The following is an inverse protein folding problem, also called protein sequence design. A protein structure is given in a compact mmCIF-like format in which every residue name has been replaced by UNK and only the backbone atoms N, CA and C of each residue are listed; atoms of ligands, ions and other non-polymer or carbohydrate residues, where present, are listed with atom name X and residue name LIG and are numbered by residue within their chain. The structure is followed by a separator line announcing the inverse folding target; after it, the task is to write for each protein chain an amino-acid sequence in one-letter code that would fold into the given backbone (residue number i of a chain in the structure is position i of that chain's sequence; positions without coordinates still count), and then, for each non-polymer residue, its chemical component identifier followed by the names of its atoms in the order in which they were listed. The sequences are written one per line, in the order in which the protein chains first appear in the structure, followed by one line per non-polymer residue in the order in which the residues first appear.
data_IF_904625201555
#
_entry.id   IF_904625201555
#
_cell.length_a   1.000
_cell.length_b   1.000
_cell.length_c   1.000
_cell.angle_alpha   90.00
_cell.angle_beta   90.00
_cell.angle_gamma   90.00
#
_symmetry.space_group_name_H-M   'P 1'
#
loop_
_entity.id
_entity.type
_entity.pdbx_description
1 polymer ?
#
# COMPACT_ATOMS: atom_id res chain seq x y z
N UNK A 1 37.84 -47.87 31.06
CA UNK A 1 37.88 -46.55 30.51
C UNK A 1 37.64 -45.92 28.71
N UNK A 2 36.55 -45.33 29.11
CA UNK A 2 35.55 -44.60 27.57
C UNK A 2 36.75 -43.74 27.14
N UNK A 3 36.67 -43.84 25.64
CA UNK A 3 37.34 -43.08 24.63
C UNK A 3 35.77 -42.40 23.66
N UNK A 4 35.68 -40.82 24.55
CA UNK A 4 34.94 -39.91 24.24
C UNK A 4 34.91 -39.55 23.11
N UNK A 5 34.28 -40.27 21.34
CA UNK A 5 34.50 -39.43 20.25
C UNK A 5 33.54 -38.00 20.81
N UNK A 6 34.83 -36.87 20.20
CA UNK A 6 33.97 -35.45 20.04
C UNK A 6 33.34 -35.37 18.40
N UNK A 7 32.00 -34.89 18.96
CA UNK A 7 31.31 -34.92 17.80
C UNK A 7 31.48 -33.05 17.65
N UNK A 8 32.00 -32.56 16.51
CA UNK A 8 32.41 -30.97 16.03
C UNK A 8 31.11 -30.78 15.33
N UNK A 9 30.41 -29.70 16.01
CA UNK A 9 29.73 -29.27 16.22
C UNK A 9 29.40 -28.28 14.48
N UNK A 10 27.62 -28.42 13.93
CA UNK A 10 27.41 -27.73 12.69
C UNK A 10 28.45 -26.57 11.78
N UNK A 11 29.15 -26.17 10.85
CA UNK A 11 29.12 -25.39 10.14
C UNK A 11 27.66 -24.27 9.99
N UNK A 12 27.65 -23.46 10.99
CA UNK A 12 26.74 -22.26 10.30
C UNK A 12 26.71 -21.47 9.49
N UNK A 13 26.11 -21.89 8.47
CA UNK A 13 25.91 -21.46 7.27
C UNK A 13 25.18 -20.05 7.44
N UNK A 14 26.54 -18.92 7.98
CA UNK A 14 26.14 -17.85 8.37
C UNK A 14 25.09 -16.97 6.76
N UNK A 15 24.44 -16.17 7.17
CA UNK A 15 23.42 -15.38 6.33
C UNK A 15 24.44 -14.71 5.73
N UNK A 16 24.96 -14.57 4.56
CA UNK A 16 25.92 -13.53 3.73
C UNK A 16 24.95 -12.12 4.25
N UNK A 17 26.25 -11.04 4.58
CA UNK A 17 26.12 -9.88 4.79
C UNK A 17 25.18 -9.16 3.92
N UNK A 18 23.85 -8.89 4.76
CA UNK A 18 22.90 -7.39 4.10
C UNK A 18 22.89 -7.02 2.46
N UNK A 19 22.91 -7.55 1.51
CA UNK A 19 22.36 -7.18 0.53
C UNK A 19 21.55 -6.32 0.40
N UNK A 20 21.31 -4.77 0.65
CA UNK A 20 20.14 -4.16 0.54
C UNK A 20 19.76 -3.71 -0.67
N UNK A 21 18.40 -3.51 -1.01
CA UNK A 21 18.35 -2.52 -2.30
C UNK A 21 18.70 -1.20 -2.23
N UNK A 22 19.27 -0.80 -2.85
CA UNK A 22 19.92 0.40 -2.68
C UNK A 22 19.40 1.31 -2.88
N UNK A 23 19.43 2.73 -2.65
CA UNK A 23 17.86 3.44 -2.92
C UNK A 23 17.69 4.01 -4.23
N UNK A 24 18.95 4.15 -5.00
CA UNK A 24 19.16 4.15 -6.68
C UNK A 24 17.64 3.18 -7.48
N UNK A 25 18.08 1.91 -6.80
CA UNK A 25 17.18 0.88 -7.56
C UNK A 25 15.68 0.93 -7.20
N UNK A 26 15.17 1.96 -6.09
CA UNK A 26 14.14 2.60 -6.19
C UNK A 26 13.58 3.55 -7.22
N UNK A 27 14.57 3.96 -7.98
CA UNK A 27 13.70 4.80 -9.13
C UNK A 27 13.90 4.56 -10.73
N UNK A 28 14.17 3.13 -10.68
CA UNK A 28 14.25 2.66 -11.87
C UNK A 28 13.38 2.23 -12.74
N UNK A 29 12.54 2.37 -13.75
CA UNK A 29 11.15 1.94 -14.36
C UNK A 29 10.54 1.23 -14.33
N UNK A 30 11.53 -0.02 -13.97
CA UNK A 30 10.95 -1.26 -14.17
C UNK A 30 9.99 -1.31 -12.53
N UNK A 31 10.61 -0.63 -11.68
CA UNK A 31 9.72 -0.62 -10.37
C UNK A 31 8.29 -0.43 -10.30
N UNK A 32 8.48 0.61 -11.34
CA UNK A 32 7.27 1.80 -11.59
C UNK A 32 6.06 0.76 -11.25
N UNK A 33 5.72 -0.85 -12.53
CA UNK A 33 4.88 -1.34 -12.09
C UNK A 33 4.05 -2.15 -10.52
N UNK A 34 3.36 -3.01 -10.61
CA UNK A 34 2.89 -3.37 -9.34
C UNK A 34 3.34 -4.94 -8.96
N UNK A 35 4.51 -5.02 -9.69
CA UNK A 35 5.08 -6.60 -9.80
C UNK A 35 6.48 -6.05 -8.44
N UNK A 36 7.26 -7.64 -7.93
CA UNK A 36 7.65 -7.96 -7.14
C UNK A 36 7.34 -7.24 -5.31
N UNK A 37 5.97 -7.65 -5.06
CA UNK A 37 5.95 -7.65 -3.78
C UNK A 37 5.31 -8.73 -3.19
N UNK A 38 5.30 -9.02 -1.88
CA UNK A 38 4.21 -10.14 -1.07
C UNK A 38 2.87 -10.02 -1.52
N UNK A 39 2.04 -10.74 -2.10
CA UNK A 39 0.37 -10.16 -1.98
C UNK A 39 -0.37 -10.22 -0.33
N UNK A 40 -0.12 -10.68 0.27
CA UNK A 40 -0.06 -10.32 1.73
C UNK A 40 -0.02 -9.50 2.64
N UNK A 41 0.94 -8.47 2.28
CA UNK A 41 1.24 -7.49 2.91
C UNK A 41 0.15 -6.54 2.41
N UNK A 42 -0.91 -6.21 1.34
CA UNK A 42 -1.77 -5.82 1.57
C UNK A 42 -2.83 -6.55 2.74
N UNK A 43 -2.90 -7.04 3.29
CA UNK A 43 -3.78 -8.01 4.16
C UNK A 43 -3.46 -8.02 4.95
N UNK A 44 -2.71 -7.60 6.17
CA UNK A 44 -1.59 -7.77 7.42
C UNK A 44 -1.73 -6.41 7.45
N UNK A 45 -1.15 -6.47 9.08
CA UNK A 45 -0.59 -5.09 9.47
C UNK A 45 0.85 -5.14 9.49
N UNK A 46 1.80 -3.95 9.22
CA UNK A 46 3.11 -4.04 9.61
C UNK A 46 3.81 -4.80 10.21
N UNK A 47 3.26 -4.59 11.61
CA UNK A 47 3.49 -5.48 12.89
C UNK A 47 2.71 -7.02 13.41
N UNK A 48 3.76 -7.63 13.78
CA UNK A 48 3.09 -9.08 14.14
C UNK A 48 2.01 -9.02 15.08
N UNK A 49 0.34 -9.42 14.28
CA UNK A 49 -1.00 -9.59 15.13
C UNK A 49 -1.29 -10.01 14.84
N UNK A 50 -2.38 -10.59 15.12
CA UNK A 50 -3.47 -11.77 14.52
C UNK A 50 -4.40 -11.15 13.44
N UNK A 51 -4.46 -11.73 12.22
CA UNK A 51 -5.72 -11.44 11.45
C UNK A 51 -6.90 -11.04 12.15
N UNK A 52 -7.37 -11.18 12.84
CA UNK A 52 -8.74 -11.30 13.20
C UNK A 52 -9.12 -9.75 13.69
N UNK A 53 -7.37 -8.90 13.89
CA UNK A 53 -7.34 -8.18 14.42
C UNK A 53 -7.36 -6.91 13.02
N UNK A 54 -7.03 -7.27 12.08
CA UNK A 54 -6.78 -6.59 11.06
C UNK A 54 -8.17 -6.58 10.39
N UNK A 55 -8.84 -7.57 10.22
CA UNK A 55 -9.94 -7.59 9.78
C UNK A 55 -10.89 -6.73 10.63
N UNK A 56 -10.67 -7.09 11.75
CA UNK A 56 -12.00 -5.96 12.56
C UNK A 56 -11.53 -4.09 12.62
N UNK A 57 -10.17 -4.24 12.25
CA UNK A 57 -9.72 -2.77 11.99
C UNK A 57 -9.84 -2.34 10.58
N UNK A 58 -10.27 -3.50 9.72
CA UNK A 58 -10.87 -2.60 8.23
C UNK A 58 -11.95 -2.45 8.16
N UNK A 59 -12.98 -3.38 8.90
CA UNK A 59 -14.47 -3.01 9.09
C UNK A 59 -14.38 -2.06 9.71
N UNK A 60 -14.41 -1.50 11.05
CA UNK A 60 -14.09 -0.69 11.98
C UNK A 60 -13.66 1.30 10.68
N UNK A 61 -12.49 0.87 10.45
CA UNK A 61 -12.42 1.82 9.71
C UNK A 61 -13.52 2.28 7.93
N UNK A 62 -14.10 1.39 7.59
CA UNK A 62 -15.41 1.29 6.35
C UNK A 62 -16.22 1.60 7.08
N UNK A 63 -16.94 1.00 8.24
CA UNK A 63 -18.07 1.91 9.06
C UNK A 63 -17.61 3.26 9.39
N UNK A 64 -16.71 3.44 9.98
CA UNK A 64 -16.82 4.77 10.45
C UNK A 64 -16.76 6.03 9.13
N UNK A 65 -15.88 6.08 7.92
CA UNK A 65 -15.79 6.38 7.25
C UNK A 65 -17.17 6.27 6.35
N UNK A 66 -17.70 5.74 6.14
CA UNK A 66 -19.26 5.82 5.67
C UNK A 66 -19.89 6.15 6.19
N UNK A 67 -20.07 5.47 7.44
CA UNK A 67 -21.26 6.48 8.53
C UNK A 67 -20.91 7.94 8.61
N UNK A 68 -19.34 8.72 8.51
CA UNK A 68 -19.42 10.01 8.28
C UNK A 68 -19.50 10.73 6.60
N UNK A 69 -19.58 9.95 6.18
CA UNK A 69 -20.36 10.29 4.40
C UNK A 69 -21.53 10.64 4.30
N UNK A 70 -21.71 9.33 5.10
CA UNK A 70 -23.36 9.30 4.86
C UNK A 70 -24.51 10.12 5.52
N UNK A 71 -24.16 10.95 6.76
CA UNK A 71 -24.21 11.77 7.83
C UNK A 71 -24.14 12.91 7.09
N UNK A 72 -22.85 13.38 6.33
CA UNK A 72 -22.59 14.54 5.53
C UNK A 72 -23.73 14.69 4.27
N UNK A 73 -23.95 13.62 3.74
CA UNK A 73 -24.82 13.60 2.70
C UNK A 73 -26.40 14.05 3.19
N UNK A 74 -26.84 12.99 4.07
CA UNK A 74 -28.30 13.40 4.83
C UNK A 74 -28.27 14.53 5.02
N UNK A 75 -26.98 15.35 5.89
CA UNK A 75 -27.31 16.88 6.68
C UNK A 75 -27.52 17.77 5.03
N UNK A 76 -26.75 17.44 3.88
CA UNK A 76 -26.75 18.15 2.78
C UNK A 76 -28.27 17.87 2.10
N UNK A 77 -28.84 17.18 1.98
CA UNK A 77 -30.45 16.66 1.58
C UNK A 77 -31.24 16.94 2.48
N UNK A 78 -31.13 17.64 3.76
CA UNK A 78 -31.89 17.97 4.96
C UNK A 78 -31.93 19.86 4.68
N UNK A 79 -31.41 20.43 3.74
CA UNK A 79 -31.19 21.95 3.58
C UNK A 79 -32.46 22.15 2.72
N UNK A 80 -32.78 23.13 2.84
CA UNK A 80 -33.74 24.09 1.56
C UNK A 80 -33.15 24.45 0.37
N UNK A 81 -33.56 24.53 -0.61
CA UNK A 81 -32.86 23.97 -1.99
C UNK A 81 -31.45 23.11 -2.19
N UNK A 82 -31.64 21.53 -1.67
CA UNK A 82 -31.47 20.92 -1.97
C UNK A 82 -30.42 20.25 -3.19
N UNK A 83 -30.51 20.37 -4.16
CA UNK A 83 -30.27 20.35 -5.49
C UNK A 83 -29.14 20.90 -5.71
N UNK A 84 -29.16 22.03 -5.22
CA UNK A 84 -27.78 23.09 -5.81
C UNK A 84 -27.05 22.85 -4.44
N UNK A 85 -27.18 22.92 -3.36
CA UNK A 85 -26.49 22.57 -2.32
C UNK A 85 -25.47 21.12 -2.18
N UNK A 86 -26.23 20.26 -2.84
CA UNK A 86 -25.14 18.77 -2.92
C UNK A 86 -24.21 19.02 -4.69
N UNK A 87 -24.64 19.86 -5.49
CA UNK A 87 -23.86 19.96 -6.58
C UNK A 87 -22.87 20.91 -6.24
N UNK A 88 -23.07 22.22 -5.53
CA UNK A 88 -22.13 23.04 -4.31
C UNK A 88 -21.21 21.87 -3.43
N UNK A 89 -21.45 21.14 -2.76
CA UNK A 89 -20.91 20.15 -2.16
C UNK A 89 -20.31 19.37 -2.95
N UNK A 90 -20.59 18.39 -3.48
CA UNK A 90 -19.36 17.70 -4.78
C UNK A 90 -18.63 18.27 -5.44
N UNK A 91 -18.95 19.72 -5.35
CA UNK A 91 -17.65 20.42 -6.32
C UNK A 91 -16.21 20.45 -5.19
N UNK A 92 -16.62 20.48 -4.04
CA UNK A 92 -15.57 20.53 -3.17
C UNK A 92 -14.43 19.59 -3.19
N UNK A 93 -12.85 20.08 -3.52
CA UNK A 93 -12.01 18.98 -3.02
C UNK A 93 -12.08 18.23 -1.80
N UNK A 94 -12.16 18.84 -0.84
CA UNK A 94 -12.61 17.90 0.31
C UNK A 94 -13.17 16.97 0.25
N UNK A 95 -14.61 17.19 -0.28
CA UNK A 95 -15.34 15.72 -0.45
C UNK A 95 -15.08 15.04 -1.50
N UNK A 96 -14.31 15.41 -2.50
CA UNK A 96 -13.74 14.46 -3.13
C UNK A 96 -12.84 13.52 -2.89
N UNK A 97 -12.11 13.88 -2.08
CA UNK A 97 -10.85 13.54 -1.00
C UNK A 97 -11.57 12.38 -0.05
N UNK A 98 -12.26 12.89 0.49
CA UNK A 98 -13.59 12.13 1.77
C UNK A 98 -14.36 10.69 0.97
N UNK A 99 -14.54 10.88 0.18
CA UNK A 99 -15.10 9.89 -1.32
C UNK A 99 -14.41 9.04 -1.33
N UNK A 100 -12.83 9.70 -2.00
CA UNK A 100 -12.18 8.94 -2.40
C UNK A 100 -11.83 8.06 -1.27
N UNK A 101 -11.24 8.36 0.35
CA UNK A 101 -10.85 7.68 0.92
C UNK A 101 -12.33 7.16 1.70
N UNK A 102 -13.02 7.18 1.39
CA UNK A 102 -14.14 6.00 2.26
C UNK A 102 -14.10 4.78 0.84
N UNK A 103 -14.22 5.19 -0.58
CA UNK A 103 -13.83 4.37 -1.15
C UNK A 103 -12.84 3.15 -1.64
N UNK A 104 -11.61 3.63 -1.00
CA UNK A 104 -10.32 3.29 -0.38
C UNK A 104 -10.66 2.19 1.01
N UNK A 105 -10.93 2.86 2.12
CA UNK A 105 -11.64 1.87 3.34
C UNK A 105 -12.83 0.77 2.86
N UNK A 106 -13.77 1.45 1.91
CA UNK A 106 -14.86 -0.02 1.92
C UNK A 106 -14.05 -0.99 1.36
N UNK A 107 -13.32 -0.93 -0.19
CA UNK A 107 -13.06 -1.48 -0.74
C UNK A 107 -11.83 -2.54 -0.14
N UNK A 108 -11.20 -2.28 0.55
CA UNK A 108 -10.06 -2.64 1.32
C UNK A 108 -10.64 -3.45 2.45
N UNK A 109 -11.53 -2.94 2.97
CA UNK A 109 -12.46 -4.14 3.70
C UNK A 109 -13.03 -5.41 3.10
N UNK A 110 -13.86 -5.12 2.04
CA UNK A 110 -14.40 -5.73 0.94
C UNK A 110 -13.14 -6.64 0.17
N UNK A 111 -12.21 -6.29 -0.22
CA UNK A 111 -10.64 -7.41 -0.65
C UNK A 111 -10.23 -8.32 0.79
N UNK A 112 -10.38 -7.77 2.15
CA UNK A 112 -9.61 -8.16 2.67
C UNK A 112 -10.40 -9.61 3.66
N UNK A 113 -11.89 -8.99 3.45
CA UNK A 113 -13.35 -10.38 3.63
C UNK A 113 -13.60 -11.28 2.48
N UNK A 114 -12.97 -10.71 1.49
CA UNK A 114 -13.31 -11.60 0.27
C UNK A 114 -12.04 -12.54 0.15
N UNK A 115 -11.10 -12.02 0.00
CA UNK A 115 -9.57 -12.72 0.33
C UNK A 115 -9.46 -13.87 1.43
N UNK A 116 -9.96 -13.61 2.77
CA UNK A 116 -9.96 -14.52 3.76
C UNK A 116 -10.94 -15.22 4.13
N UNK A 117 -12.19 -15.30 2.42
CA UNK A 117 -12.96 -16.15 3.28
C UNK A 117 -12.78 -17.39 2.11
N UNK A 118 -12.10 -16.66 0.98
CA UNK A 118 -11.82 -17.08 -0.31
C UNK A 118 -11.17 -18.13 -0.31
N UNK A 119 -9.73 -18.00 0.59
CA UNK A 119 -8.56 -19.28 0.21
C UNK A 119 -8.55 -19.84 1.50
N UNK A 120 -8.46 -20.99 1.20
CA UNK A 120 -7.28 -22.10 2.27
C UNK A 120 -6.27 -22.05 1.85
N UNK A 121 -5.50 -21.31 0.76
CA UNK A 121 -4.06 -21.47 0.34
C UNK A 121 -3.26 -19.99 0.50
N UNK A 122 -3.71 -18.71 0.91
CA UNK A 122 -2.88 -18.15 2.04
C UNK A 122 -2.70 -18.50 2.84
N UNK A 123 -1.14 -18.22 3.19
CA UNK A 123 -0.26 -17.83 4.45
C UNK A 123 -0.75 -17.56 5.43
N UNK A 124 -2.04 -16.62 5.35
CA UNK A 124 -2.67 -15.45 6.53
C UNK A 124 -3.41 -16.37 7.56
N UNK A 125 -3.04 -16.36 8.99
CA UNK A 125 -2.92 -16.71 10.47
C UNK A 125 -4.60 -15.73 10.20
N UNK A 126 -5.40 -16.20 10.98
CA UNK A 126 -6.64 -15.76 11.31
C UNK A 126 -6.57 -15.40 12.85
N UNK A 127 -6.44 -16.47 13.53
CA UNK A 127 -6.80 -15.94 15.10
C UNK A 127 -5.18 -16.16 15.46
N UNK A 128 -4.13 -16.77 15.22
CA UNK A 128 -2.66 -16.74 15.92
C UNK A 128 -1.84 -15.54 14.89
N UNK A 129 -0.92 -14.86 15.45
CA UNK A 129 0.11 -14.12 14.86
C UNK A 129 0.70 -15.07 14.25
N UNK A 130 1.88 -14.04 13.04
CA UNK A 130 2.59 -15.39 12.55
C UNK A 130 3.61 -15.13 13.45
N UNK A 131 4.44 -16.09 13.01
CA UNK A 131 5.80 -16.44 13.65
C UNK A 131 6.73 -15.34 12.62
N UNK A 132 8.39 -15.35 13.70
CA UNK A 132 9.13 -14.56 12.92
C UNK A 132 9.42 -15.10 11.70
N UNK A 133 9.38 -16.05 11.39
CA UNK A 133 10.00 -16.63 9.45
C UNK A 133 8.76 -16.52 8.55
N UNK A 134 7.40 -16.94 9.33
CA UNK A 134 6.64 -15.85 8.12
C UNK A 134 6.09 -14.55 7.91
N UNK A 135 6.47 -13.51 8.92
CA UNK A 135 6.57 -12.47 9.27
C UNK A 135 7.54 -12.03 8.41
N UNK A 136 8.67 -12.56 8.44
CA UNK A 136 9.95 -12.54 7.66
C UNK A 136 9.69 -12.49 6.00
N UNK A 137 9.45 -13.60 5.55
CA UNK A 137 8.39 -13.77 4.60
C UNK A 137 7.64 -12.89 3.33
N UNK A 138 7.04 -12.07 4.52
CA UNK A 138 6.11 -10.87 4.00
C UNK A 138 6.97 -9.76 3.13
N UNK A 139 7.94 -9.61 3.33
CA UNK A 139 9.09 -8.80 2.87
C UNK A 139 10.17 -8.91 2.36
N UNK A 140 10.36 -10.20 1.67
CA UNK A 140 11.19 -11.34 0.96
C UNK A 140 11.72 -9.77 0.04
N UNK A 141 11.09 -9.40 -0.79
CA UNK A 141 11.43 -8.76 -1.92
C UNK A 141 12.45 -7.52 -1.69
N UNK A 142 12.56 -7.58 0.00
CA UNK A 142 13.80 -6.84 0.37
C UNK A 142 15.00 -7.25 0.40
N UNK A 143 14.94 -8.47 0.03
CA UNK A 143 16.11 -9.53 -0.19
C UNK A 143 16.71 -9.93 -1.19
N UNK A 144 15.54 -10.60 -2.55
CA UNK A 144 16.12 -10.48 -3.30
C UNK A 144 16.38 -9.16 -4.61
N UNK A 145 16.09 -8.07 -3.94
CA UNK A 145 16.84 -7.36 -5.15
C UNK A 145 18.08 -6.88 -4.88
N UNK A 146 19.10 -7.24 -4.40
CA UNK A 146 20.34 -7.38 -3.55
C UNK A 146 21.18 -8.48 -4.41
N UNK A 147 20.34 -9.45 -5.19
CA UNK A 147 21.57 -10.58 -5.85
C UNK A 147 20.71 -10.00 -7.06
N UNK A 148 21.02 -9.13 -7.77
CA UNK A 148 20.49 -8.55 -9.57
C UNK A 148 19.86 -10.20 -9.56
N UNK A 149 18.58 -9.45 -10.14
CA UNK A 149 18.15 -10.76 -11.28
C UNK A 149 19.21 -11.73 -12.74
N UNK A 150 19.40 -12.56 -11.02
CA UNK A 150 19.60 -14.25 -11.61
C UNK A 150 18.39 -14.64 -12.44
N UNK A 151 18.01 -14.18 -13.33
CA UNK A 151 17.05 -15.30 -14.05
C UNK A 151 17.56 -16.14 -14.38
N UNK A 152 16.30 -17.16 -13.39
CA UNK A 152 16.91 -18.65 -13.82
C UNK A 152 16.98 -19.09 -15.54
N UNK A 153 17.58 -18.19 -16.56
CA UNK A 153 17.87 -19.00 -17.25
C UNK A 153 18.47 -20.19 -17.23
N UNK A 154 17.85 -21.40 -17.47
CA UNK A 154 18.18 -22.53 -17.67
C UNK A 154 19.87 -22.43 -18.49
N UNK A 155 20.53 -22.82 -17.69
CA UNK A 155 22.19 -22.60 -17.77
C UNK A 155 22.18 -24.34 -18.59
N UNK A 156 22.25 -24.80 -19.71
CA UNK A 156 22.59 -25.46 -20.50
C UNK A 156 23.72 -26.42 -20.19
N UNK A 157 24.32 -26.76 -18.83
CA UNK A 157 25.40 -27.22 -18.28
C UNK A 157 25.02 -28.15 -17.26
N UNK A 158 24.06 -29.50 -17.62
CA UNK A 158 23.60 -30.34 -16.89
C UNK A 158 24.53 -31.45 -17.60
N UNK A 159 25.74 -31.82 -16.96
CA UNK A 159 27.26 -32.61 -17.39
C UNK A 159 26.50 -34.25 -17.33
N UNK A 160 25.10 -34.61 -17.92
CA UNK A 160 24.58 -35.93 -17.86
C UNK A 160 23.36 -36.06 -18.73
N UNK A 161 23.80 -35.96 -20.54
CA UNK A 161 23.11 -36.23 -21.48
C UNK A 161 24.27 -37.75 -21.96
N UNK A 162 23.80 -39.10 -21.64
CA UNK A 162 23.67 -40.04 -22.48
C UNK A 162 22.61 -41.13 -21.53
N UNK A 163 21.05 -40.60 -22.63
CA UNK A 163 20.01 -41.29 -23.16
C UNK A 163 20.76 -42.67 -24.58
N UNK A 164 21.51 -43.52 -23.84
CA UNK A 164 21.17 -44.67 -25.07
C UNK A 164 19.91 -45.79 -24.55
N UNK A 165 19.15 -45.79 -25.50
CA UNK A 165 18.14 -46.92 -25.21
C UNK A 165 18.39 -48.02 -25.42
N UNK A 166 18.54 -48.90 -24.94
CA UNK A 166 18.71 -50.33 -25.58
C UNK A 166 18.41 -50.74 -24.24
N UNK A 167 17.46 -52.14 -23.66
CA UNK A 167 17.34 -53.44 -23.44
C UNK A 167 17.29 -53.94 -21.88
N UNK A 168 16.20 -54.22 -21.35
CA UNK A 168 15.92 -55.09 -20.59
C UNK A 168 16.11 -56.02 -19.23
N UNK A 169 14.65 -55.63 -18.44
CA UNK A 169 14.69 -56.97 -17.44
C UNK A 169 14.98 -56.34 -16.24
N UNK A 170 14.26 -56.73 -15.12
CA UNK A 170 14.40 -57.03 -13.68
C UNK A 170 14.61 -56.56 -12.93
N UNK A 171 13.11 -56.19 -11.83
CA UNK A 171 12.77 -56.06 -10.60
C UNK A 171 13.52 -57.16 -9.85
N UNK A 172 14.40 -56.64 -8.81
CA UNK A 172 13.84 -57.21 -7.54
C UNK A 172 13.19 -56.22 -6.22
N UNK A 173 12.79 -57.19 -5.85
CA UNK A 173 12.74 -56.33 -4.36
C UNK A 173 13.17 -56.56 -3.46
N UNK A 174 13.37 -55.44 -2.44
CA UNK A 174 14.05 -56.03 -1.26
C UNK A 174 15.22 -54.63 -1.26
N UNK A 175 14.92 -53.57 -0.44
CA UNK A 175 15.36 -52.73 0.52
C UNK A 175 14.11 -51.83 1.47
N UNK A 176 13.37 -52.18 2.63
CA UNK A 176 12.73 -50.68 3.17
C UNK A 176 14.25 -50.03 3.91
N UNK A 177 14.14 -48.71 4.27
CA UNK A 177 15.10 -47.86 4.88
C UNK A 177 15.99 -47.00 4.05
N UNK A 178 15.64 -45.99 4.39
CA UNK A 178 16.06 -44.92 4.41
C UNK A 178 15.52 -43.99 4.07
N UNK A 179 14.27 -43.48 4.58
CA UNK A 179 13.76 -41.81 4.43
C UNK A 179 14.72 -41.21 5.05
N UNK A 180 15.99 -40.44 4.47
CA UNK A 180 16.59 -38.95 4.63
C UNK A 180 15.49 -38.19 4.94
N UNK A 181 14.74 -37.30 5.86
CA UNK A 181 14.71 -36.01 6.36
C UNK A 181 15.47 -35.67 6.42
N UNK A 182 15.44 -35.01 4.96
CA UNK A 182 16.14 -33.61 4.44
C UNK A 182 15.02 -32.72 4.81
N UNK A 183 15.17 -32.24 5.74
CA UNK A 183 14.85 -30.27 6.19
C UNK A 183 14.28 -29.96 5.24
N UNK A 184 12.99 -29.77 5.01
CA UNK A 184 12.77 -28.69 4.02
C UNK A 184 13.30 -27.32 4.19
N UNK A 185 14.11 -27.08 3.17
CA UNK A 185 14.62 -25.93 2.86
C UNK A 185 13.88 -25.23 2.15
N UNK A 186 12.77 -24.11 3.18
CA UNK A 186 12.02 -23.36 2.79
C UNK A 186 12.33 -22.02 1.58
N UNK A 187 12.98 -22.24 1.40
CA UNK A 187 13.91 -21.66 -0.13
C UNK A 187 13.06 -22.09 -1.80
N UNK A 188 12.82 -23.75 -1.26
CA UNK A 188 12.04 -24.14 -2.87
C UNK A 188 11.14 -23.08 -3.35
N UNK A 189 12.42 -22.42 -4.67
CA UNK A 189 11.73 -21.79 -5.95
C UNK A 189 10.55 -20.59 -5.88
N UNK A 190 10.70 -19.77 -5.78
CA UNK A 190 9.49 -18.41 -6.42
C UNK A 190 8.92 -18.98 -7.81
N UNK A 191 7.34 -19.24 -7.06
CA UNK A 191 7.22 -19.44 -8.56
C UNK A 191 6.50 -17.88 -9.38
N UNK A 192 7.49 -18.03 -10.82
CA UNK A 192 7.52 -16.36 -11.39
C UNK A 192 5.91 -16.23 -11.47
N UNK A 193 4.81 -16.64 -11.14
CA UNK A 193 3.31 -16.44 -11.46
C UNK A 193 2.93 -15.78 -10.08
N UNK A 194 4.32 -14.88 -9.28
CA UNK A 194 3.39 -13.98 -8.23
C UNK A 194 2.98 -12.69 -9.01
N UNK A 195 2.35 -12.27 -9.62
CA UNK A 195 2.04 -11.35 -10.28
C UNK A 195 0.48 -10.60 -9.53
N UNK A 196 1.02 -9.46 -8.96
CA UNK A 196 -0.28 -8.87 -7.84
C UNK A 196 -1.46 -9.20 -8.57
N UNK A 197 -2.40 -9.47 -8.01
CA UNK A 197 -3.68 -9.38 -9.15
C UNK A 197 -4.28 -8.05 -8.61
N UNK A 198 -5.33 -7.96 -10.17
CA UNK A 198 -5.47 -6.58 -10.62
C UNK A 198 -6.27 -5.55 -9.53
N UNK A 199 -7.07 -6.70 -8.40
CA UNK A 199 -7.75 -5.90 -7.46
C UNK A 199 -6.99 -5.56 -6.08
N UNK A 200 -5.64 -6.08 -5.91
CA UNK A 200 -5.08 -5.56 -5.04
C UNK A 200 -3.85 -3.97 -5.74
N UNK A 201 -3.51 -4.26 -7.22
CA UNK A 201 -3.41 -3.15 -8.01
C UNK A 201 -3.97 -1.91 -7.79
N UNK A 202 -5.70 -2.27 -7.60
CA UNK A 202 -6.62 -1.06 -7.88
C UNK A 202 -6.26 -0.77 -6.48
N UNK A 203 -6.18 -1.37 -5.42
CA UNK A 203 -6.12 -1.08 -3.86
C UNK A 203 -5.08 -0.33 -3.78
N UNK A 204 -3.77 -0.70 -4.20
CA UNK A 204 -2.82 0.07 -4.22
C UNK A 204 -2.52 1.37 -4.84
N UNK A 205 -3.78 1.81 -6.00
CA UNK A 205 -3.92 3.20 -6.61
C UNK A 205 -4.52 4.03 -5.56
N UNK A 206 -5.58 3.30 -5.17
CA UNK A 206 -6.49 4.31 -4.15
C UNK A 206 -5.49 4.39 -2.92
N UNK A 207 -5.35 3.41 -2.25
CA UNK A 207 -3.90 4.10 -1.15
C UNK A 207 -3.00 4.72 -1.38
N UNK A 208 -2.64 4.95 -2.52
CA UNK A 208 -1.30 6.34 -2.68
C UNK A 208 -2.38 7.42 -2.53
N UNK A 209 -3.15 7.44 -3.59
CA UNK A 209 -4.13 8.62 -3.59
C UNK A 209 -4.62 8.80 -3.20
N UNK A 210 -5.21 8.45 -2.18
CA UNK A 210 -6.14 9.06 -0.51
C UNK A 210 -5.47 9.43 0.14
N UNK A 211 -4.00 8.77 0.62
CA UNK A 211 -3.20 8.98 1.11
C UNK A 211 -2.52 10.60 1.39
N UNK A 212 -1.74 10.58 -0.18
CA UNK A 212 -1.65 11.99 -0.68
C UNK A 212 -2.38 13.04 -0.13
N UNK A 213 -3.83 12.85 -0.80
CA UNK A 213 -4.77 13.91 -0.89
C UNK A 213 -5.20 14.25 0.19
N UNK A 214 -5.87 13.58 1.04
CA UNK A 214 -6.32 13.82 2.41
C UNK A 214 -4.85 14.65 3.27
N UNK A 215 -3.68 14.70 3.01
CA UNK A 215 -2.31 15.81 3.39
C UNK A 215 -2.77 16.75 2.91
N UNK A 216 -2.82 16.70 1.44
CA UNK A 216 -2.86 18.09 0.36
C UNK A 216 -4.15 18.85 1.05
N UNK A 217 -5.36 17.76 1.34
CA UNK A 217 -6.44 18.98 1.87
C UNK A 217 -6.36 19.62 2.99
N UNK A 218 -5.63 18.66 3.81
CA UNK A 218 -5.34 19.18 5.29
C UNK A 218 -3.97 20.28 5.44
N UNK A 219 -3.39 20.36 4.31
CA UNK A 219 -2.16 21.39 4.39
C UNK A 219 -2.68 22.83 3.78
N UNK A 220 -3.90 22.11 2.52
CA UNK A 220 -4.16 24.01 1.78
C UNK A 220 -5.23 24.78 2.71
N UNK A 221 -5.99 23.38 3.35
CA UNK A 221 -7.04 24.05 4.39
C UNK A 221 -6.39 24.88 5.51
N UNK A 222 -5.63 24.47 6.28
CA UNK A 222 -5.14 25.38 7.37
C UNK A 222 -3.81 26.43 7.11
N UNK A 223 -3.60 26.00 5.80
CA UNK A 223 -2.57 27.27 4.91
C UNK A 223 -3.34 28.17 4.49
N UNK A 224 -4.53 27.83 3.67
CA UNK A 224 -4.83 29.16 2.76
C UNK A 224 -6.64 29.16 3.12
N UNK A 225 -6.93 28.69 4.13
CA UNK A 225 -8.46 28.70 3.98
C UNK A 225 -8.71 29.35 5.90
N UNK A 226 -8.07 28.33 6.95
CA UNK A 226 -8.50 28.58 8.29
C UNK A 226 -8.14 29.81 8.73
N UNK A 227 -7.69 30.78 7.80
CA UNK A 227 -7.17 32.16 8.29
C UNK A 227 -7.83 32.93 8.26
N UNK A 228 -8.77 32.52 7.48
CA UNK A 228 -10.32 33.51 6.54
C UNK A 228 -11.42 32.87 7.00
N UNK A 229 -11.53 32.42 8.06
CA UNK A 229 -13.06 31.73 9.25
C UNK A 229 -13.23 32.06 10.16
N UNK A 230 -14.01 32.18 10.51
CA UNK A 230 -14.14 32.12 12.25
C UNK A 230 -13.67 31.13 12.99
N UNK A 231 -13.62 31.17 14.84
CA UNK A 231 -13.14 30.26 14.97
C UNK A 231 -14.12 29.26 15.36
N UNK A 232 -15.09 29.39 16.00
CA UNK A 232 -16.73 28.47 16.12
C UNK A 232 -16.52 27.80 14.73
N UNK A 233 -16.66 28.19 13.33
CA UNK A 233 -16.77 27.75 12.31
C UNK A 233 -15.41 26.58 12.02
N UNK A 234 -14.38 27.02 12.18
CA UNK A 234 -12.89 26.81 11.87
C UNK A 234 -12.86 24.91 12.86
N UNK A 235 -13.61 25.18 14.48
CA UNK A 235 -13.58 23.84 15.54
C UNK A 235 -15.36 23.12 15.28
N UNK A 236 -15.56 23.15 13.89
CA UNK A 236 -16.80 22.73 13.46
C UNK A 236 -16.06 21.17 13.17
N UNK A 237 -17.03 20.22 14.01
CA UNK A 237 -16.75 19.09 13.68
C UNK A 237 -16.68 18.36 12.66
N UNK A 238 -17.92 19.17 11.58
CA UNK A 238 -17.57 18.80 10.25
C UNK A 238 -15.77 19.40 9.53
N UNK A 239 -15.69 20.36 9.79
CA UNK A 239 -14.01 21.25 9.46
C UNK A 239 -13.17 20.30 10.00
N UNK A 240 -12.78 19.97 10.91
CA UNK A 240 -12.26 18.95 11.77
C UNK A 240 -11.86 17.23 11.47
N UNK A 241 -12.93 16.91 11.13
CA UNK A 241 -13.38 15.49 10.54
C UNK A 241 -12.73 15.43 8.99
N UNK A 242 -13.38 16.64 8.60
CA UNK A 242 -12.56 16.49 6.64
C UNK A 242 -11.26 17.20 6.62
N UNK A 243 -10.91 17.81 7.56
CA UNK A 243 -9.52 18.48 7.08
C UNK A 243 -8.28 18.19 8.15
N UNK A 244 -8.70 17.27 9.37
CA UNK A 244 -7.54 16.78 10.56
C UNK A 244 -7.90 15.47 10.68
N UNK A 245 -8.59 14.80 10.71
CA UNK A 245 -9.33 13.33 11.11
C UNK A 245 -8.88 12.74 10.00
N UNK A 246 -9.45 12.90 8.61
CA UNK A 246 -8.56 12.09 7.46
C UNK A 246 -7.51 12.11 7.50
N UNK A 247 -6.46 13.18 7.79
CA UNK A 247 -5.57 13.09 7.36
C UNK A 247 -4.58 12.10 8.75
N UNK A 248 -5.57 11.83 9.87
CA UNK A 248 -5.10 11.06 11.36
C UNK A 248 -5.73 9.83 10.36
N UNK A 249 -6.08 9.36 9.96
CA UNK A 249 -6.56 8.48 9.63
C UNK A 249 -5.70 7.37 8.67
N UNK A 250 -5.25 8.24 7.62
CA UNK A 250 -3.71 7.64 6.76
C UNK A 250 -2.84 7.47 6.84
N UNK A 251 -2.39 8.61 8.10
CA UNK A 251 -0.78 8.75 8.78
C UNK A 251 -1.30 7.31 9.75
N UNK A 252 -2.01 7.11 9.99
CA UNK A 252 -2.32 5.23 11.13
C UNK A 252 -2.22 4.68 10.12
N UNK A 253 -3.16 4.35 9.42
CA UNK A 253 -2.95 3.79 7.99
C UNK A 253 -1.47 3.42 7.95
N UNK A 254 -0.76 4.19 7.30
CA UNK A 254 0.78 4.58 6.87
C UNK A 254 1.65 3.50 7.87
N UNK A 255 1.23 3.54 9.29
CA UNK A 255 1.91 3.21 9.93
C UNK A 255 1.63 1.72 10.44
N UNK A 256 0.42 1.49 10.10
CA UNK A 256 -0.33 0.16 10.87
C UNK A 256 -0.09 -0.72 9.55
N UNK A 257 -0.56 -0.95 8.10
CA UNK A 257 -0.66 -1.41 7.46
C UNK A 257 1.05 -1.74 7.06
N UNK A 258 1.41 -3.22 6.37
CA UNK A 258 1.74 -3.66 5.38
C UNK A 258 2.39 -3.33 4.40
N UNK A 259 1.50 -2.58 3.40
CA UNK A 259 1.29 -2.24 2.02
C UNK A 259 2.79 -1.15 2.26
N UNK A 260 3.35 -1.74 0.70
CA UNK A 260 4.28 -1.11 -0.11
C UNK A 260 4.05 0.54 -0.24
N UNK A 261 5.03 1.26 0.22
CA UNK A 261 4.86 2.69 -0.68
C UNK A 261 6.12 2.59 -1.87
N UNK A 262 5.90 2.88 -2.84
CA UNK A 262 6.91 3.34 -3.50
C UNK A 262 6.86 4.68 -4.43
N UNK A 263 7.85 5.67 -4.52
CA UNK A 263 8.00 6.80 -4.85
C UNK A 263 7.60 7.26 -6.10
N UNK A 264 7.66 6.56 -7.32
CA UNK A 264 6.94 6.10 -8.52
C UNK A 264 5.63 5.84 -8.77
N UNK A 265 4.63 5.74 -7.76
CA UNK A 265 3.50 5.71 -7.63
C UNK A 265 3.07 7.03 -7.37
N UNK A 266 3.83 8.56 -7.68
CA UNK A 266 3.07 9.68 -7.63
C UNK A 266 2.23 9.63 -8.53
N UNK A 267 2.32 9.53 -9.88
CA UNK A 267 1.63 9.29 -10.55
C UNK A 267 -0.27 9.36 -10.45
N UNK A 268 -0.18 8.72 -9.66
CA UNK A 268 -1.62 7.99 -8.93
C UNK A 268 -2.59 9.29 -8.42
N UNK A 269 -1.82 9.83 -7.34
CA UNK A 269 -2.31 11.28 -6.97
C UNK A 269 -2.30 12.22 -8.09
N UNK A 270 -0.73 12.35 -8.79
CA UNK A 270 -1.24 13.26 -9.34
C UNK A 270 -1.98 13.48 -10.79
N UNK A 271 -2.12 11.90 -11.07
CA UNK A 271 -3.58 11.91 -12.20
C UNK A 271 -5.08 12.41 -11.36
N UNK A 272 -5.05 12.04 -10.72
CA UNK A 272 -6.52 12.80 -9.46
C UNK A 272 -6.16 13.85 -9.28
N UNK A 273 -5.06 14.59 -8.93
CA UNK A 273 -4.89 16.19 -9.06
C UNK A 273 -5.20 16.69 -10.37
N UNK A 274 -5.11 16.10 -11.50
CA UNK A 274 -5.10 16.88 -13.30
C UNK A 274 -6.79 16.53 -12.98
N UNK A 275 -7.27 15.55 -13.13
CA UNK A 275 -8.48 15.01 -12.84
C UNK A 275 -9.78 16.24 -11.80
N UNK A 276 -8.63 16.50 -10.80
CA UNK A 276 -9.75 17.79 -9.64
C UNK A 276 -9.25 19.12 -10.64
N UNK A 277 -8.51 19.30 -10.96
CA UNK A 277 -8.10 20.72 -12.04
C UNK A 277 -8.85 21.20 -13.24
N UNK A 278 -8.93 20.10 -13.90
CA UNK A 278 -9.41 19.71 -14.88
C UNK A 278 -11.08 19.84 -14.72
N UNK A 279 -12.07 19.73 -13.92
CA UNK A 279 -13.27 19.72 -13.57
C UNK A 279 -13.17 21.11 -12.60
N UNK A 280 -12.64 21.69 -11.89
CA UNK A 280 -12.65 23.39 -11.44
C UNK A 280 -12.48 24.11 -12.40
N UNK A 281 -11.69 24.03 -13.72
CA UNK A 281 -11.97 24.58 -14.78
C UNK A 281 -13.29 24.92 -15.47
N UNK A 282 -13.73 23.55 -15.46
CA UNK A 282 -15.04 23.31 -16.34
C UNK A 282 -16.29 23.63 -15.78
N UNK A 283 -16.36 23.43 -14.41
CA UNK A 283 -17.26 23.66 -13.25
C UNK A 283 -17.25 25.40 -13.45
N UNK A 284 -15.97 26.15 -13.50
CA UNK A 284 -16.48 27.81 -13.57
C UNK A 284 -16.92 27.89 -14.70
N UNK A 285 -16.85 27.37 -16.06
CA UNK A 285 -16.74 27.60 -17.51
C UNK A 285 -17.93 27.76 -17.90
N UNK A 286 -18.70 26.57 -16.92
CA UNK A 286 -20.10 26.51 -16.82
C UNK A 286 -21.26 27.32 -16.48
N UNK A 287 -20.67 27.37 -14.69
CA UNK A 287 -20.92 28.87 -13.85
C UNK A 287 -19.65 29.77 -13.13
N UNK A 288 -19.55 31.07 -14.09
CA UNK A 288 -18.54 31.76 -13.93
C UNK A 288 -18.74 32.78 -12.45
N UNK A 289 -20.05 32.88 -11.92
CA UNK A 289 -20.32 32.99 -11.03
C UNK A 289 -20.22 32.91 -9.63
N UNK A 290 -19.98 31.32 -9.34
CA UNK A 290 -20.02 30.61 -8.12
C UNK A 290 -18.58 30.05 -8.04
N UNK A 291 -17.76 30.58 -7.34
CA UNK A 291 -15.86 30.92 -7.12
C UNK A 291 -16.55 29.74 -5.53
N UNK A 292 -15.91 28.29 -5.89
CA UNK A 292 -15.53 27.28 -4.66
C UNK A 292 -14.54 27.96 -3.58
N UNK A 293 -13.56 28.07 -4.23
CA UNK A 293 -12.30 28.55 -3.63
C UNK A 293 -11.86 29.94 -3.78
N UNK A 294 -11.55 30.72 -3.49
CA UNK A 294 -10.61 31.89 -3.48
C UNK A 294 -9.50 32.10 -4.27
N UNK A 295 -8.98 30.79 -3.84
CA UNK A 295 -7.31 30.65 -4.41
C UNK A 295 -7.99 29.82 -5.71
N UNK A 296 -8.55 29.08 -6.17
CA UNK A 296 -9.04 28.89 -7.29
C UNK A 296 -10.49 29.68 -8.05
N UNK A 297 -10.46 31.16 -7.98
CA UNK A 297 -11.07 31.73 -9.24
C UNK A 297 -10.48 32.49 -9.82
N UNK A 298 -11.07 31.46 -10.99
CA UNK A 298 -10.40 31.90 -12.16
C UNK A 298 -11.03 32.79 -13.05
N UNK A 299 -11.99 33.44 -12.54
CA UNK A 299 -12.88 34.55 -13.21
C UNK A 299 -11.84 36.38 -12.42
N UNK A 300 -11.61 36.06 -11.53
CA UNK A 300 -11.08 37.16 -11.19
C UNK A 300 -9.79 37.49 -10.44
N UNK A 301 -9.09 35.94 -11.10
CA UNK A 301 -7.63 36.13 -10.42
C UNK A 301 -6.84 34.65 -11.35
N UNK A 302 -7.03 34.22 -12.29
CA UNK A 302 -6.53 33.08 -13.22
C UNK A 302 -5.34 32.92 -13.55
N UNK A 303 -4.41 33.86 -13.15
CA UNK A 303 -2.67 33.60 -13.34
C UNK A 303 -2.46 32.77 -11.74
N UNK A 304 -3.19 33.17 -10.80
CA UNK A 304 -3.36 32.76 -9.12
C UNK A 304 -3.41 31.31 -9.03
N UNK A 305 -4.77 31.14 -10.00
CA UNK A 305 -5.70 30.04 -9.66
C UNK A 305 -4.52 29.20 -10.08
N UNK A 306 -3.90 28.96 -11.40
CA UNK A 306 -3.15 28.65 -12.54
C UNK A 306 -1.91 27.83 -11.71
N UNK A 307 -1.13 29.15 -11.41
CA UNK A 307 -0.03 28.69 -10.41
C UNK A 307 -0.36 28.07 -8.78
N UNK A 308 -1.28 28.22 -8.34
CA UNK A 308 -1.84 27.58 -7.39
C UNK A 308 -2.11 25.65 -7.04
N UNK A 309 -2.81 25.75 -8.64
CA UNK A 309 -2.61 24.12 -9.32
C UNK A 309 -1.62 23.36 -9.83
N UNK A 310 -0.46 24.26 -10.21
CA UNK A 310 0.82 23.71 -10.72
C UNK A 310 1.69 23.42 -9.69
N UNK A 311 1.42 24.38 -8.78
CA UNK A 311 2.51 24.11 -7.34
C UNK A 311 1.67 23.30 -6.89
N UNK A 312 0.84 22.75 -6.27
CA UNK A 312 -0.03 21.71 -5.25
C UNK A 312 0.70 20.44 -6.51
N UNK A 313 0.67 20.17 -7.75
CA UNK A 313 0.34 19.05 -8.59
C UNK A 313 1.97 18.67 -8.78
N UNK A 314 3.06 20.10 -9.08
CA UNK A 314 4.47 19.67 -9.19
C UNK A 314 5.09 19.79 -7.85
N UNK A 315 4.55 20.22 -7.00
CA UNK A 315 5.58 20.56 -6.07
C UNK A 315 4.82 20.07 -4.62
N UNK A 316 3.82 20.30 -4.14
CA UNK A 316 3.18 19.88 -3.35
C UNK A 316 2.85 18.07 -3.08
N UNK A 317 2.21 17.98 -4.45
CA UNK A 317 2.49 16.24 -4.30
C UNK A 317 3.04 15.51 -4.46
N UNK A 318 4.47 15.75 -5.35
CA UNK A 318 5.13 14.95 -4.97
C UNK A 318 6.77 15.06 -3.58
N UNK A 319 6.85 16.22 -3.18
CA UNK A 319 6.95 16.64 -1.86
C UNK A 319 6.34 15.32 -0.90
N UNK A 320 5.02 15.43 -0.83
CA UNK A 320 4.24 14.50 -0.03
C UNK A 320 4.80 13.23 -0.06
N UNK A 321 4.33 12.57 -1.41
CA UNK A 321 5.15 11.53 -2.01
C UNK A 321 6.34 11.08 -1.49
N UNK A 322 6.98 11.42 -1.22
CA UNK A 322 8.32 11.52 -0.78
C UNK A 322 8.13 11.67 0.92
N UNK A 323 8.01 12.40 0.89
CA UNK A 323 7.57 12.09 3.07
C UNK A 323 6.97 10.30 2.95
N UNK A 324 5.64 10.39 2.70
CA UNK A 324 5.18 9.43 3.06
C UNK A 324 6.42 8.05 2.62
N UNK A 325 6.78 7.85 1.65
CA UNK A 325 7.72 6.88 1.17
C UNK A 325 8.93 7.18 2.40
N UNK A 326 9.32 8.18 2.43
CA UNK A 326 10.51 8.31 3.61
C UNK A 326 10.06 7.64 5.07
N UNK A 327 8.68 7.97 5.45
CA UNK A 327 7.95 6.95 6.61
C UNK A 327 8.10 6.06 6.01
N UNK A 328 7.65 5.85 5.27
CA UNK A 328 7.56 4.08 4.51
C UNK A 328 9.40 3.20 5.04
N UNK A 329 10.25 4.05 4.94
CA UNK A 329 11.52 3.14 4.67
C UNK A 329 11.95 3.29 6.37
N UNK A 330 11.40 4.81 6.85
CA UNK A 330 11.90 4.32 7.96
C UNK A 330 10.84 3.28 9.17
N UNK A 331 9.38 2.98 8.78
CA UNK A 331 8.89 1.88 9.17
C UNK A 331 9.86 0.69 9.00
N UNK A 332 10.37 0.29 7.94
CA UNK A 332 11.10 -1.13 7.49
C UNK A 332 12.77 -1.17 7.84
N UNK A 333 13.12 0.35 8.26
CA UNK A 333 14.52 0.42 8.57
C UNK A 333 14.41 -0.08 10.16
N UNK A 334 13.34 0.24 11.52
CA UNK A 334 12.72 -0.25 12.15
C UNK A 334 12.69 -1.28 12.30
N UNK A 335 11.70 -1.68 11.56
CA UNK A 335 11.53 -3.65 11.94
C UNK A 335 12.59 -4.00 11.84
N UNK A 336 13.17 -4.05 10.71
CA UNK A 336 15.13 -4.82 10.52
C UNK A 336 15.69 -4.71 11.72
N UNK A 337 15.57 -3.60 12.24
CA UNK A 337 16.66 -3.10 13.77
C UNK A 337 16.11 -4.25 15.15
N UNK A 338 14.88 -4.25 15.01
CA UNK A 338 14.44 -4.74 16.14
C UNK A 338 13.57 -6.05 15.83
N UNK A 339 13.39 -6.53 14.80
CA UNK A 339 12.04 -7.65 14.10
C UNK A 339 13.34 -8.35 13.65
N UNK A 340 14.42 -8.43 13.60
CA UNK A 340 15.46 -9.16 12.15
C UNK A 340 16.31 -9.59 12.96
N UNK A 341 16.87 -9.33 14.07
CA UNK A 341 18.02 -9.24 14.50
C UNK A 341 17.58 -9.89 16.58
#
# INVERSE_FOLDING_TARGET
MSEAVSLRSGSGRSWPGSLTMSFRDEFRLSRFGFQDTCRERFLTFHWRAPGILYILYRLGLACYTLAILSQGIIHQESLPNQSKKIQAWLAYLTNWTYILLTVYFCYHALVTLAVYHSCQGLKLKIFRRMDFTEHKYLFRELYVTSTGYQQATASEDDPMDIVDSSNTNTMPEGLCNQINDDEDDPMEIIDPSDRIPWYLCLLWILYNTATVFALVVTIVFWGALAPRISLSRLASAENLQFHMVNSALVLIELCLTAIPVRFLHVVYPFAYGVAYGLFSVIYWAVDHKHVMYPILDWSKSPGIAAACVLLIGFVLVPVLQLLIYGVHRLKLAIFRRFCWN
#
